data_IF_814748856741
#
_entry.id   IF_814748856741
#
_cell.length_a   1.000
_cell.length_b   1.000
_cell.length_c   1.000
_cell.angle_alpha   90.00
_cell.angle_beta   90.00
_cell.angle_gamma   90.00
#
_symmetry.space_group_name_H-M   'P 1'
#
loop_
_entity.id
_entity.type
_entity.pdbx_description
1 polymer ?
#
# COMPACT_ATOMS: atom_id res chain seq x y z
N UNK A 1 -36.25 -6.78 -7.17
CA UNK A 1 -34.66 -6.95 -7.12
C UNK A 1 -33.83 -5.85 -6.48
N UNK A 2 -33.39 -6.20 -5.04
CA UNK A 2 -32.57 -5.32 -3.96
C UNK A 2 -31.50 -4.81 -4.26
N UNK A 3 -31.16 -4.01 -5.17
CA UNK A 3 -30.35 -3.32 -5.07
C UNK A 3 -29.18 -2.72 -3.51
N UNK A 4 -28.90 -4.08 -3.31
CA UNK A 4 -28.03 -3.92 -1.66
C UNK A 4 -26.97 -3.06 -2.24
N UNK A 5 -27.01 -1.68 -1.62
CA UNK A 5 -25.99 -0.34 -1.37
C UNK A 5 -25.09 -1.30 -1.07
N UNK A 6 -24.17 -1.60 -1.99
CA UNK A 6 -22.69 -2.01 -1.24
C UNK A 6 -22.07 -0.65 -0.32
N UNK A 7 -22.02 -0.97 1.20
CA UNK A 7 -21.36 -0.29 1.75
C UNK A 7 -20.18 -0.12 1.50
N UNK A 8 -19.63 1.07 1.45
CA UNK A 8 -18.12 1.01 1.30
C UNK A 8 -17.18 0.61 2.22
N UNK A 9 -16.78 -0.61 1.78
CA UNK A 9 -15.53 -1.78 2.40
C UNK A 9 -14.70 -0.57 2.91
N UNK A 10 -14.36 -1.09 3.96
CA UNK A 10 -13.02 0.05 4.95
C UNK A 10 -11.85 -0.18 3.90
N UNK A 11 -10.78 0.77 4.29
CA UNK A 11 -9.47 0.99 3.40
C UNK A 11 -8.50 -0.65 3.54
N UNK A 12 -8.95 -1.19 4.38
CA UNK A 12 -8.06 -2.68 3.97
C UNK A 12 -8.82 -3.17 3.21
N UNK A 13 -10.59 -3.07 3.04
CA UNK A 13 -10.60 -3.96 1.63
C UNK A 13 -10.83 -3.60 0.38
N UNK A 14 -10.63 -2.17 0.37
CA UNK A 14 -9.93 -1.78 -1.00
C UNK A 14 -8.88 -2.47 -1.16
N UNK A 15 -7.75 -2.39 -0.29
CA UNK A 15 -6.60 -2.67 -0.43
C UNK A 15 -6.16 -4.33 -1.13
N UNK A 16 -6.73 -5.14 -0.22
CA UNK A 16 -7.18 -6.68 -0.43
C UNK A 16 -8.24 -7.06 -2.06
N UNK A 17 -8.86 -6.34 -1.75
CA UNK A 17 -9.17 -6.33 -3.39
C UNK A 17 -8.90 -5.77 -4.55
N UNK A 18 -7.58 -5.28 -4.52
CA UNK A 18 -6.58 -4.73 -5.70
C UNK A 18 -5.30 -6.04 -5.92
N UNK A 19 -5.03 -6.88 -4.67
CA UNK A 19 -4.24 -8.00 -5.09
C UNK A 19 -4.81 -8.87 -5.30
N UNK A 20 -4.61 -9.81 -6.77
CA UNK A 20 -4.52 -10.81 -7.34
C UNK A 20 -3.73 -11.72 -6.70
N UNK A 21 -4.61 -13.06 -6.59
CA UNK A 21 -3.95 -14.09 -5.87
C UNK A 21 -2.84 -14.87 -7.04
N UNK A 22 -1.58 -14.70 -6.49
CA UNK A 22 -1.06 -15.31 -7.74
C UNK A 22 0.76 -14.75 -6.70
N UNK A 23 1.03 -14.54 -5.54
CA UNK A 23 2.43 -14.28 -5.19
C UNK A 23 3.29 -15.25 -4.64
N UNK A 24 4.02 -15.69 -4.53
CA UNK A 24 4.82 -16.87 -3.56
C UNK A 24 5.05 -16.03 -2.41
N UNK A 25 5.55 -14.57 -2.23
CA UNK A 25 5.49 -13.29 -0.61
C UNK A 25 4.50 -12.37 -0.80
N UNK A 26 3.83 -12.35 0.44
CA UNK A 26 3.31 -10.99 0.56
C UNK A 26 3.64 -10.47 1.68
N UNK A 27 4.59 -9.53 1.88
CA UNK A 27 4.96 -8.64 3.07
C UNK A 27 4.15 -7.97 3.55
N UNK A 28 3.37 -7.71 4.23
CA UNK A 28 2.74 -6.60 4.88
C UNK A 28 3.54 -5.99 5.88
N UNK A 29 3.73 -4.81 5.39
CA UNK A 29 4.53 -3.47 6.18
C UNK A 29 4.16 -2.78 6.88
N UNK A 30 4.49 -1.78 7.80
CA UNK A 30 3.72 -1.11 9.02
C UNK A 30 2.52 -2.41 9.27
N UNK A 31 2.42 -3.46 9.49
CA UNK A 31 1.59 -4.49 9.57
C UNK A 31 0.12 -4.03 10.65
N UNK A 32 0.87 -3.45 11.87
CA UNK A 32 -0.17 -2.91 13.07
C UNK A 32 -0.23 -4.15 13.64
N UNK A 33 -1.95 -4.33 13.90
CA UNK A 33 -2.39 -5.31 14.15
C UNK A 33 -2.45 -6.59 13.15
N UNK A 34 -1.89 -6.38 12.08
CA UNK A 34 -2.17 -7.52 11.04
C UNK A 34 -3.11 -7.57 10.03
N UNK A 35 -4.54 -6.81 10.33
CA UNK A 35 -5.55 -7.03 10.07
C UNK A 35 -5.33 -7.27 7.95
N UNK A 36 -5.08 -6.66 7.83
CA UNK A 36 -4.94 -6.50 5.82
C UNK A 36 -4.17 -8.60 5.75
N UNK A 37 -2.72 -8.58 6.02
CA UNK A 37 -2.34 -9.89 6.41
C UNK A 37 -3.25 -10.96 6.63
N UNK A 38 -3.74 -11.01 7.71
CA UNK A 38 -4.68 -11.82 7.96
C UNK A 38 -5.61 -12.09 6.90
N UNK A 39 -6.57 -11.00 6.29
CA UNK A 39 -7.11 -11.46 5.09
C UNK A 39 -6.41 -11.93 4.21
N UNK A 40 -5.41 -11.54 3.68
CA UNK A 40 -4.75 -12.30 2.97
C UNK A 40 -4.06 -13.71 2.70
N UNK A 41 -4.30 -14.02 4.07
CA UNK A 41 -3.87 -15.35 4.47
C UNK A 41 -4.94 -15.71 4.32
N UNK A 42 -6.15 -15.77 4.64
CA UNK A 42 -7.45 -16.59 5.00
C UNK A 42 -7.68 -16.80 3.76
N UNK A 43 -7.63 -15.91 2.74
CA UNK A 43 -8.31 -15.21 0.82
C UNK A 43 -6.97 -16.06 -0.08
N UNK A 44 -6.01 -16.29 0.81
CA UNK A 44 -4.77 -17.51 -0.10
C UNK A 44 -4.35 -16.88 -1.36
N UNK A 45 -4.00 -14.85 -1.08
CA UNK A 45 -3.25 -14.48 -1.76
C UNK A 45 -2.28 -14.79 -2.13
N UNK A 46 -1.15 -15.70 -1.11
CA UNK A 46 -0.02 -15.84 -1.49
C UNK A 46 0.27 -17.19 -0.56
N UNK A 47 1.79 -17.96 -1.13
CA UNK A 47 2.01 -19.17 -0.42
C UNK A 47 2.73 -18.64 0.71
N UNK A 48 2.80 -17.52 0.90
CA UNK A 48 3.26 -17.22 2.50
C UNK A 48 3.09 -15.88 2.84
N UNK A 49 2.96 -15.35 3.47
CA UNK A 49 2.70 -14.01 4.13
C UNK A 49 3.62 -13.58 5.21
N UNK A 50 4.43 -12.24 5.44
CA UNK A 50 5.57 -12.01 6.34
C UNK A 50 4.96 -10.43 6.86
N UNK A 51 4.80 -10.36 8.30
CA UNK A 51 4.07 -9.50 8.72
C UNK A 51 5.47 -8.87 9.63
N UNK A 52 5.50 -7.14 9.23
CA UNK A 52 6.52 -6.18 9.22
C UNK A 52 6.08 -5.07 10.50
N UNK A 53 6.40 -5.11 11.55
CA UNK A 53 6.16 -3.86 12.64
C UNK A 53 7.74 -3.64 13.22
N UNK A 54 7.85 -2.05 13.42
CA UNK A 54 8.73 -2.25 14.41
C UNK A 54 8.37 -2.32 16.50
N UNK A 55 7.15 -2.35 16.82
CA UNK A 55 6.60 -2.06 17.89
C UNK A 55 6.15 -3.68 18.27
N UNK A 56 7.07 -3.48 18.86
CA UNK A 56 7.50 -5.64 19.63
C UNK A 56 6.21 -6.12 20.32
N UNK A 57 5.21 -5.03 21.29
CA UNK A 57 4.42 -5.45 21.92
C UNK A 57 3.31 -5.59 21.07
N UNK A 58 2.92 -5.18 19.99
CA UNK A 58 2.27 -5.48 18.87
C UNK A 58 2.26 -6.85 18.26
N UNK A 59 3.88 -6.86 17.56
CA UNK A 59 4.00 -7.97 17.25
C UNK A 59 4.13 -9.56 17.78
N UNK A 60 4.42 -8.93 19.24
CA UNK A 60 4.04 -10.62 20.17
C UNK A 60 2.63 -10.83 20.15
N UNK A 61 1.39 -9.69 20.48
CA UNK A 61 0.12 -9.82 20.46
C UNK A 61 -0.58 -10.82 19.12
N UNK A 62 0.32 -10.20 17.96
CA UNK A 62 0.19 -10.90 16.84
C UNK A 62 0.06 -11.94 16.56
N UNK A 63 1.56 -12.16 17.48
CA UNK A 63 2.33 -13.52 16.66
C UNK A 63 1.19 -14.32 17.40
N UNK A 64 0.79 -14.15 18.79
CA UNK A 64 -0.36 -15.09 19.76
C UNK A 64 -1.22 -15.02 19.01
N UNK A 65 -1.94 -14.05 18.17
CA UNK A 65 -3.45 -14.19 17.48
C UNK A 65 -3.11 -15.27 16.21
N UNK A 66 -2.20 -14.90 15.36
CA UNK A 66 -1.64 -15.91 14.60
C UNK A 66 -1.95 -17.48 14.77
N UNK A 67 -0.57 -18.01 15.98
CA UNK A 67 -0.89 -18.84 16.23
C UNK A 67 -2.56 -19.71 16.63
N UNK A 68 -3.25 -18.92 17.26
CA UNK A 68 -4.52 -19.28 17.15
C UNK A 68 -5.53 -19.41 16.06
N UNK A 69 -5.74 -18.06 15.49
CA UNK A 69 -6.60 -18.10 14.44
C UNK A 69 -6.15 -18.95 13.51
N UNK A 70 -4.43 -19.37 13.02
CA UNK A 70 -4.36 -19.80 11.47
C UNK A 70 -2.95 -20.82 12.25
N UNK A 71 -3.19 -22.28 12.36
CA UNK A 71 -2.63 -23.29 12.56
C UNK A 71 -1.77 -23.36 10.94
N UNK A 72 0.00 -23.33 11.65
CA UNK A 72 0.81 -23.69 10.30
C UNK A 72 1.08 -24.53 9.67
N UNK A 73 -0.33 -25.63 9.69
CA UNK A 73 0.47 -27.08 9.28
C UNK A 73 -0.89 -26.66 8.09
N UNK A 74 -1.99 -25.72 8.37
CA UNK A 74 -2.69 -24.86 6.99
C UNK A 74 -1.96 -23.54 6.58
N UNK A 75 -1.54 -22.87 7.31
CA UNK A 75 -1.37 -21.52 7.00
C UNK A 75 0.47 -20.96 6.66
N UNK A 76 1.10 -20.20 6.16
CA UNK A 76 2.11 -20.04 5.86
C UNK A 76 2.59 -18.64 6.27
N UNK A 77 2.89 -18.43 7.06
CA UNK A 77 3.22 -17.01 7.64
C UNK A 77 4.38 -16.48 8.53
N UNK A 78 4.77 -15.49 8.41
CA UNK A 78 6.14 -15.30 9.48
C UNK A 78 5.73 -14.26 10.53
N UNK A 79 6.22 -14.02 11.69
CA UNK A 79 6.10 -12.81 11.99
C UNK A 79 7.49 -11.58 12.31
N UNK A 80 7.95 -10.59 12.22
CA UNK A 80 9.03 -10.10 12.50
C UNK A 80 8.74 -8.47 12.92
N UNK A 81 9.78 -8.51 14.15
CA UNK A 81 9.83 -7.29 14.82
C UNK A 81 11.05 -6.36 14.21
N UNK A 82 10.87 -5.86 13.23
CA UNK A 82 12.06 -5.04 12.95
C UNK A 82 11.76 -4.03 11.63
N UNK A 83 12.64 -2.52 11.47
CA UNK A 83 12.44 -2.26 10.76
C UNK A 83 12.22 -2.82 8.78
N UNK A 84 11.48 -1.92 8.21
CA UNK A 84 11.39 -2.21 7.00
C UNK A 84 12.75 -1.76 6.25
N UNK A 85 13.80 -1.11 6.63
CA UNK A 85 14.69 -0.75 6.02
C UNK A 85 16.05 -1.72 6.13
N UNK A 86 15.70 -2.32 6.99
CA UNK A 86 16.43 -3.80 7.14
C UNK A 86 16.44 -4.87 6.23
N UNK A 87 15.35 -4.65 5.91
CA UNK A 87 14.58 -6.13 5.22
C UNK A 87 15.45 -6.22 3.70
N UNK A 88 16.60 -7.32 3.56
CA UNK A 88 17.07 -7.95 2.98
C UNK A 88 16.03 -8.75 1.91
N UNK A 89 15.69 -8.05 0.52
CA UNK A 89 14.39 -8.77 -0.40
C UNK A 89 15.16 -9.65 -0.99
N UNK A 90 14.47 -10.65 -0.99
CA UNK A 90 15.01 -12.13 -1.56
C UNK A 90 15.32 -12.24 -2.84
N UNK A 91 15.87 -12.79 -3.05
CA UNK A 91 16.19 -13.49 -5.13
C UNK A 91 14.77 -14.49 -4.86
N UNK A 92 13.29 -13.44 -5.10
CA UNK A 92 12.47 -14.78 -5.55
C UNK A 92 11.34 -14.33 -6.06
N UNK A 93 11.18 -15.05 -6.94
CA UNK A 93 9.54 -14.47 -8.29
C UNK A 93 8.58 -14.47 -7.33
N UNK A 94 7.68 -13.28 -7.62
CA UNK A 94 6.57 -13.20 -7.40
C UNK A 94 6.34 -12.62 -6.01
N UNK A 95 7.28 -11.38 -5.47
CA UNK A 95 6.52 -10.74 -4.23
C UNK A 95 5.70 -9.88 -4.44
N UNK A 96 5.00 -9.31 -3.35
CA UNK A 96 4.39 -8.15 -3.01
C UNK A 96 4.98 -7.71 -1.65
N UNK A 97 5.00 -6.23 -1.83
CA UNK A 97 5.85 -5.38 -0.33
C UNK A 97 4.51 -4.45 -0.13
N UNK A 98 4.03 -4.70 0.63
CA UNK A 98 2.34 -3.48 1.10
C UNK A 98 3.13 -2.39 1.97
N UNK A 99 3.07 -1.40 1.64
CA UNK A 99 3.06 -0.25 2.92
C UNK A 99 2.09 0.82 2.68
N UNK A 100 1.36 0.65 4.16
CA UNK A 100 -0.34 1.38 3.72
C UNK A 100 -0.13 1.71 5.31
N UNK A 101 -0.56 3.21 5.73
CA UNK A 101 -0.54 3.95 6.66
C UNK A 101 -0.04 4.77 7.11
N UNK A 102 1.63 5.07 6.81
CA UNK A 102 2.56 5.59 6.79
C UNK A 102 2.56 6.84 6.07
N UNK A 103 3.68 8.00 6.98
CA UNK A 103 3.63 9.22 5.75
C UNK A 103 4.30 8.83 4.99
N UNK A 104 3.88 9.76 3.64
CA UNK A 104 5.02 10.21 2.80
C UNK A 104 6.84 9.85 2.66
N UNK A 105 7.09 10.36 4.01
CA UNK A 105 8.61 10.72 4.00
C UNK A 105 8.88 9.01 3.94
N UNK A 106 8.68 8.36 5.40
CA UNK A 106 9.00 6.60 5.75
C UNK A 106 8.34 6.16 4.31
N UNK A 107 7.41 6.34 3.74
CA UNK A 107 7.29 5.54 2.62
C UNK A 107 8.22 5.82 1.70
N UNK A 108 8.54 6.91 1.53
CA UNK A 108 9.75 6.74 0.46
C UNK A 108 10.92 6.40 0.65
N UNK A 109 11.51 6.41 2.02
CA UNK A 109 12.18 5.83 2.83
C UNK A 109 12.61 4.21 2.80
N UNK A 110 11.22 4.14 2.76
CA UNK A 110 10.99 1.96 2.65
C UNK A 110 10.82 1.55 1.61
N UNK A 111 10.50 2.54 0.55
CA UNK A 111 10.72 2.07 -1.17
C UNK A 111 12.06 2.10 -1.66
N UNK A 112 13.40 3.12 -1.06
CA UNK A 112 14.35 2.99 -1.30
C UNK A 112 14.94 2.19 -0.60
N UNK A 113 15.24 1.95 0.27
CA UNK A 113 15.76 1.04 0.88
C UNK A 113 15.61 -0.62 0.51
N UNK A 114 14.18 -0.75 0.19
CA UNK A 114 13.58 -2.02 -0.71
C UNK A 114 14.30 -2.34 -2.04
N UNK A 115 14.27 -1.06 -2.56
CA UNK A 115 14.91 -1.18 -4.03
C UNK A 115 16.38 -0.44 -3.77
N UNK A 116 17.17 -0.49 -3.11
CA UNK A 116 18.38 -0.81 -2.94
C UNK A 116 18.98 -1.68 -2.28
N UNK A 117 18.44 -2.53 -1.47
CA UNK A 117 18.96 -3.62 -0.77
C UNK A 117 18.66 -5.10 -2.07
N UNK A 118 17.95 -4.81 -3.44
CA UNK A 118 17.69 -5.97 -4.26
C UNK A 118 17.83 -5.13 -5.88
N UNK A 119 18.76 -4.96 -6.05
CA UNK A 119 18.65 -3.35 -7.01
C UNK A 119 18.40 -4.49 -8.69
N UNK A 120 18.54 -5.68 -8.86
CA UNK A 120 18.00 -6.67 -9.88
C UNK A 120 16.77 -7.41 -9.63
N UNK A 121 16.00 -7.33 -8.93
CA UNK A 121 14.76 -8.14 -8.21
C UNK A 121 13.83 -7.17 -8.56
N UNK A 122 12.75 -7.80 -9.28
CA UNK A 122 11.47 -7.31 -9.99
C UNK A 122 10.21 -7.34 -8.66
N UNK A 123 10.04 -6.81 -7.54
CA UNK A 123 8.89 -7.35 -6.96
C UNK A 123 7.99 -5.96 -7.16
N UNK A 124 6.40 -6.28 -7.04
CA UNK A 124 5.45 -5.53 -6.77
C UNK A 124 5.78 -4.46 -5.51
N UNK A 125 4.50 -3.57 -5.70
CA UNK A 125 3.97 -2.65 -4.51
C UNK A 125 2.41 -2.43 -4.23
N UNK A 126 2.14 -2.44 -3.38
CA UNK A 126 0.64 -1.62 -2.97
C UNK A 126 1.17 -0.54 -2.01
N UNK A 127 0.90 0.69 -2.19
CA UNK A 127 0.58 1.75 -1.85
C UNK A 127 -0.08 2.51 -1.25
N UNK A 128 -0.54 2.60 0.17
CA UNK A 128 -1.46 3.41 0.64
C UNK A 128 -0.65 4.72 1.69
N UNK A 129 -0.15 5.46 0.96
CA UNK A 129 0.22 6.71 2.41
C UNK A 129 -0.85 7.37 3.10
N UNK A 130 -0.45 8.09 4.11
CA UNK A 130 -1.58 8.37 4.35
C UNK A 130 -2.07 10.41 4.15
N UNK A 131 -1.16 10.41 3.22
CA UNK A 131 -0.72 11.84 2.36
C UNK A 131 0.24 12.05 1.76
N UNK A 132 0.13 13.42 1.07
CA UNK A 132 1.45 13.35 0.35
C UNK A 132 1.50 12.96 -1.00
N UNK A 133 0.56 12.47 -1.62
CA UNK A 133 0.85 11.50 -3.14
C UNK A 133 1.62 11.69 -3.86
N UNK A 134 1.89 12.85 -4.33
CA UNK A 134 2.78 13.53 -5.05
C UNK A 134 3.77 12.76 -4.65
N UNK A 135 4.52 13.35 -3.92
CA UNK A 135 6.44 12.71 -3.58
C UNK A 135 6.36 11.63 -3.72
N UNK A 136 5.18 10.94 -3.24
CA UNK A 136 5.57 9.43 -3.62
C UNK A 136 5.23 8.75 -4.35
N UNK A 137 4.70 9.19 -5.78
CA UNK A 137 4.32 9.41 -6.80
C UNK A 137 5.54 9.73 -7.72
N UNK A 138 5.76 10.67 -7.51
CA UNK A 138 7.38 10.57 -7.96
C UNK A 138 8.81 10.08 -7.53
N UNK A 139 8.92 9.63 -6.48
CA UNK A 139 9.65 8.68 -5.67
C UNK A 139 9.70 7.61 -6.92
N UNK A 140 8.73 6.88 -6.46
CA UNK A 140 7.73 5.89 -7.39
C UNK A 140 8.42 5.70 -8.87
N UNK A 141 8.00 6.73 -9.36
CA UNK A 141 8.44 6.77 -10.87
C UNK A 141 9.78 7.23 -11.08
N UNK A 142 10.97 7.43 -10.22
CA UNK A 142 12.35 7.75 -10.35
C UNK A 142 12.97 6.15 -10.11
N UNK A 143 11.88 5.04 -9.51
CA UNK A 143 12.11 3.49 -8.89
C UNK A 143 12.19 2.79 -10.33
N UNK A 144 11.45 3.54 -11.62
CA UNK A 144 10.74 2.90 -12.60
C UNK A 144 9.38 2.06 -12.49
N UNK A 145 9.14 2.48 -11.26
CA UNK A 145 7.97 1.36 -11.15
C UNK A 145 6.94 2.19 -12.33
N UNK A 146 5.95 1.08 -12.47
CA UNK A 146 4.61 1.31 -13.23
C UNK A 146 3.52 0.88 -13.33
N UNK A 147 2.41 1.51 -13.70
CA UNK A 147 1.01 1.09 -12.74
C UNK A 147 0.40 -0.23 -13.29
N UNK A 148 -0.01 -0.95 -11.85
CA UNK A 148 -1.02 -1.96 -12.33
C UNK A 148 -2.40 -1.49 -12.48
N UNK A 149 -2.82 -1.10 -11.08
CA UNK A 149 -4.00 0.00 -10.61
C UNK A 149 -3.91 1.29 -9.86
N UNK A 150 -5.10 1.78 -9.88
CA UNK A 150 -5.26 2.81 -8.69
C UNK A 150 -6.57 2.99 -8.23
N UNK A 151 -6.09 3.64 -7.21
CA UNK A 151 -8.31 3.55 -6.74
C UNK A 151 -8.41 4.79 -5.37
N UNK A 152 -9.40 5.62 -5.49
CA UNK A 152 -9.53 6.96 -4.22
C UNK A 152 -10.20 5.65 -3.72
N UNK A 153 -9.92 6.12 -2.14
CA UNK A 153 -10.50 5.08 -1.22
C UNK A 153 -11.27 6.41 -0.30
N UNK A 154 -12.24 6.33 0.17
CA UNK A 154 -12.92 6.85 1.48
C UNK A 154 -13.49 6.10 2.92
N UNK A 155 -12.35 6.36 4.17
CA UNK A 155 -12.69 5.64 4.99
C UNK A 155 -12.46 6.63 6.16
N UNK A 156 -13.64 6.48 7.07
CA UNK A 156 -13.34 7.47 8.31
C UNK A 156 -13.10 8.57 8.10
N UNK A 157 -14.11 9.38 7.09
CA UNK A 157 -13.92 10.71 7.19
C UNK A 157 -12.44 11.27 6.37
N UNK A 158 -11.50 10.50 6.00
CA UNK A 158 -10.36 10.50 4.87
C UNK A 158 -10.35 10.08 3.67
N UNK A 159 -9.40 10.88 3.06
CA UNK A 159 -9.45 10.19 1.62
C UNK A 159 -7.98 9.71 1.66
N UNK A 160 -7.86 8.84 0.99
CA UNK A 160 -6.46 7.68 0.49
C UNK A 160 -6.31 7.55 -1.08
N UNK A 161 -5.26 7.10 -1.46
CA UNK A 161 -4.45 6.74 -2.64
C UNK A 161 -4.26 5.36 -2.45
N UNK A 162 -4.79 4.54 -3.20
CA UNK A 162 -4.37 3.20 -3.54
C UNK A 162 -4.04 2.70 -4.44
N UNK A 163 -2.29 2.38 -4.62
CA UNK A 163 -1.55 2.62 -5.84
C UNK A 163 -0.94 1.16 -6.03
N UNK A 164 -1.21 0.62 -7.01
CA UNK A 164 -0.40 -1.10 -6.95
C UNK A 164 -0.09 -1.09 -8.51
N UNK A 165 1.91 -1.14 -8.49
CA UNK A 165 2.58 -1.33 -8.81
C UNK A 165 3.46 -2.48 -9.24
N UNK A 166 3.78 -2.25 -10.61
CA UNK A 166 5.15 -3.28 -10.73
C UNK A 166 6.05 -2.57 -11.89
N UNK A 167 7.44 -3.17 -11.73
CA UNK A 167 8.40 -2.14 -13.05
C UNK A 167 8.06 -3.11 -13.98
N UNK A 168 7.17 -4.27 -14.13
CA UNK A 168 6.34 -4.90 -15.01
C UNK A 168 5.22 -4.89 -16.11
N UNK A 169 5.03 -3.67 -15.05
CA UNK A 169 3.44 -3.36 -15.65
C UNK A 169 3.30 -2.23 -17.02
N UNK A 170 2.14 -2.00 -17.99
CA UNK A 170 1.99 -1.66 -19.00
C UNK A 170 2.20 0.07 -19.01
N UNK A 171 1.33 0.60 -17.89
CA UNK A 171 1.09 1.52 -17.74
C UNK A 171 1.61 2.48 -17.20
N UNK A 172 2.23 3.89 -17.77
CA UNK A 172 2.99 4.83 -17.04
C UNK A 172 2.36 4.97 -15.51
N UNK A 173 3.04 5.58 -14.33
CA UNK A 173 2.54 6.03 -13.29
C UNK A 173 2.48 7.42 -13.41
N UNK A 174 1.70 8.18 -13.27
CA UNK A 174 1.68 10.00 -13.57
C UNK A 174 1.76 10.44 -11.81
N UNK A 175 1.84 11.40 -11.64
CA UNK A 175 2.13 11.93 -10.65
C UNK A 175 1.04 12.50 -9.68
N UNK A 176 0.09 12.56 -10.48
CA UNK A 176 -1.55 13.16 -10.27
C UNK A 176 -2.73 12.02 -9.75
N UNK A 177 -2.24 10.88 -10.58
CA UNK A 177 -2.85 9.62 -10.56
C UNK A 177 -4.15 10.04 -12.62
N UNK A 178 -4.25 8.96 -12.82
CA UNK A 178 -4.76 9.28 -13.91
C UNK A 178 -6.09 8.14 -14.21
N UNK A 179 -6.08 6.95 -13.54
CA UNK A 179 -6.66 5.73 -13.93
C UNK A 179 -8.05 6.12 -12.93
N UNK A 180 -7.44 6.23 -11.76
CA UNK A 180 -8.31 6.50 -10.44
C UNK A 180 -9.77 7.49 -10.62
N UNK A 181 -9.44 8.15 -11.38
CA UNK A 181 -10.65 9.51 -11.61
C UNK A 181 -11.99 9.24 -12.44
N UNK A 182 -13.30 8.84 -11.60
CA UNK A 182 -14.59 8.71 -11.86
C UNK A 182 -15.24 10.30 -11.69
N UNK A 183 -15.36 11.15 -12.38
CA UNK A 183 -15.87 12.33 -12.28
C UNK A 183 -17.52 12.42 -12.06
N UNK A 184 -17.97 11.30 -12.36
CA UNK A 184 -19.52 11.15 -12.04
C UNK A 184 -19.29 10.94 -10.64
N UNK A 185 -18.45 10.14 -9.87
CA UNK A 185 -18.52 10.00 -8.19
C UNK A 185 -18.25 11.13 -7.81
N UNK A 186 -19.25 11.56 -6.56
CA UNK A 186 -19.45 13.01 -5.59
C UNK A 186 -17.82 12.95 -5.24
N UNK A 187 -17.36 11.11 -4.67
CA UNK A 187 -16.43 11.46 -3.83
C UNK A 187 -15.16 11.49 -4.16
N UNK A 188 -14.77 11.78 -5.37
CA UNK A 188 -13.87 11.69 -6.38
C UNK A 188 -13.68 13.18 -6.56
N UNK A 189 -14.72 13.92 -6.79
CA UNK A 189 -14.93 15.55 -7.28
C UNK A 189 -14.50 16.27 -5.91
N UNK A 190 -15.05 15.87 -4.47
CA UNK A 190 -14.63 16.15 -3.13
C UNK A 190 -12.82 16.13 -2.80
N UNK A 191 -12.43 14.84 -3.24
CA UNK A 191 -11.00 14.99 -3.41
C UNK A 191 -10.32 15.59 -3.94
N UNK A 192 -10.59 15.82 -5.66
CA UNK A 192 -9.67 16.82 -6.07
C UNK A 192 -10.32 17.90 -5.72
N UNK A 193 -11.25 18.80 -5.24
CA UNK A 193 -11.57 20.18 -4.57
C UNK A 193 -10.47 19.93 -3.78
N UNK A 194 -10.32 19.06 -2.39
CA UNK A 194 -9.58 19.46 -1.15
C UNK A 194 -8.33 19.29 -1.58
N UNK A 195 -7.85 18.45 -2.60
CA UNK A 195 -6.30 18.41 -2.89
C UNK A 195 -5.78 19.47 -3.63
N UNK A 196 -6.42 20.12 -4.72
CA UNK A 196 -6.08 21.47 -5.40
C UNK A 196 -6.25 22.54 -4.22
N UNK A 197 -7.32 22.61 -3.11
CA UNK A 197 -7.15 23.43 -2.47
C UNK A 197 -6.10 23.88 -1.16
N UNK A 198 -5.50 22.62 -0.89
CA UNK A 198 -4.73 21.90 -0.34
C UNK A 198 -2.98 22.60 -0.97
N UNK A 199 -3.32 22.44 -2.40
CA UNK A 199 -1.71 22.93 -2.66
C UNK A 199 -1.74 24.46 -3.39
N UNK A 200 -2.81 24.93 -3.91
CA UNK A 200 -3.38 26.28 -4.24
C UNK A 200 -2.82 27.20 -2.66
N UNK A 201 -3.26 26.85 -1.34
CA UNK A 201 -3.11 27.24 0.12
C UNK A 201 -1.56 27.29 -0.11
N UNK A 202 -0.77 25.98 0.03
CA UNK A 202 0.95 25.63 -0.23
C UNK A 202 1.84 26.82 -0.67
N UNK A 203 1.43 26.56 -2.17
CA UNK A 203 1.82 27.82 -3.27
C UNK A 203 1.94 29.10 -2.52
N UNK A 204 0.39 29.55 -2.16
CA UNK A 204 0.34 30.76 -1.63
C UNK A 204 1.40 31.17 -0.35
N UNK A 205 1.77 30.16 0.60
CA UNK A 205 2.67 30.35 1.35
C UNK A 205 4.08 30.19 1.25
N UNK A 206 4.37 29.75 0.36
CA UNK A 206 6.07 29.10 -0.44
C UNK A 206 5.94 29.02 -1.74
N UNK A 207 6.21 30.02 -2.56
CA UNK A 207 5.31 30.49 -3.93
C UNK A 207 7.05 29.56 -4.39
N UNK A 208 8.30 29.67 -3.78
CA UNK A 208 9.23 29.11 -4.32
C UNK A 208 9.43 27.48 -4.67
N UNK A 209 8.58 26.57 -3.81
CA UNK A 209 8.25 25.29 -3.67
C UNK A 209 7.50 24.67 -5.31
N UNK A 210 7.01 25.69 -6.20
CA UNK A 210 6.08 26.08 -7.06
C UNK A 210 6.19 26.26 -8.60
N UNK A 211 7.49 27.04 -8.10
CA UNK A 211 7.94 27.29 -9.66
C UNK A 211 9.82 26.79 -9.93
#
# INVERSE_FOLDING_TARGET
MNKRLIRPGSRLDHLAAMIQPSYSTIWDCCCDHGHLGMRLLKERCADQVIFVDLLENIMTALATKLALDFPQDQYSYQVRCDDIKNIQVPAQESQLFIIAGVGPHQTIEFIDSLCASAPDTVFDLLICSVHGNYAVRQALINQGYRLREERIVFDKNRFYEAIYLSKRADQPLVETGQQMWNWADPVHRDYWHRTVGHYQQKAKKDPAQFL
#
